data_IF_734938286824
#
_entry.id   IF_734938286824
#
_cell.length_a   1.000
_cell.length_b   1.000
_cell.length_c   1.000
_cell.angle_alpha   90.00
_cell.angle_beta   90.00
_cell.angle_gamma   90.00
#
_symmetry.space_group_name_H-M   'P 1'
#
loop_
_entity.id
_entity.type
_entity.pdbx_description
1 polymer ?
#
# COMPACT_ATOMS: atom_id res chain seq x y z
N UNK A 1 11.05 31.18 -5.13
CA UNK A 1 9.79 30.95 -4.52
C UNK A 1 9.70 30.00 -3.31
N UNK A 2 8.97 30.40 -2.19
CA UNK A 2 8.97 29.36 -0.81
C UNK A 2 7.19 28.79 -0.88
N UNK A 3 7.29 27.84 -0.55
CA UNK A 3 5.72 27.15 -0.48
C UNK A 3 5.99 26.68 0.97
N UNK A 4 5.08 27.01 1.72
CA UNK A 4 4.85 26.26 3.35
C UNK A 4 3.13 25.59 3.27
N UNK A 5 3.46 24.09 3.82
CA UNK A 5 2.21 23.85 3.92
C UNK A 5 2.15 22.76 4.72
N UNK A 6 1.41 22.16 5.52
CA UNK A 6 1.50 20.30 5.81
C UNK A 6 1.35 19.63 5.03
N UNK A 7 0.77 20.00 3.27
CA UNK A 7 0.77 18.68 2.40
C UNK A 7 1.01 19.88 1.56
N UNK A 8 1.60 19.17 0.68
CA UNK A 8 1.77 19.90 -0.93
C UNK A 8 1.79 18.88 -1.93
N UNK A 9 0.77 18.87 -3.07
CA UNK A 9 0.90 17.61 -3.70
C UNK A 9 0.73 18.20 -5.19
N UNK A 10 1.51 17.81 -6.21
CA UNK A 10 1.95 18.44 -7.72
C UNK A 10 1.45 16.56 -8.04
N UNK A 11 0.44 16.58 -8.86
CA UNK A 11 -0.64 15.22 -9.14
C UNK A 11 -0.80 15.64 -10.69
N UNK A 12 -0.90 14.78 -11.61
CA UNK A 12 -1.71 14.82 -13.18
C UNK A 12 -0.88 15.71 -13.81
N UNK A 13 0.13 15.20 -14.01
CA UNK A 13 0.96 16.32 -14.83
C UNK A 13 1.16 17.48 -14.72
N UNK A 14 1.00 17.50 -13.39
CA UNK A 14 1.56 18.84 -12.91
C UNK A 14 2.87 19.44 -12.71
N UNK A 15 3.29 21.18 -12.80
CA UNK A 15 5.13 21.23 -13.35
C UNK A 15 4.85 22.45 -12.47
N UNK A 16 5.95 22.85 -11.15
CA UNK A 16 5.82 23.48 -10.35
C UNK A 16 7.46 23.77 -11.13
N UNK A 17 7.45 25.11 -11.98
CA UNK A 17 8.50 25.46 -12.44
C UNK A 17 9.17 26.91 -11.85
N UNK A 18 10.82 27.08 -11.67
CA UNK A 18 11.19 27.91 -11.50
C UNK A 18 12.58 28.29 -12.57
N UNK A 19 12.19 28.42 -13.71
CA UNK A 19 13.48 27.81 -14.80
C UNK A 19 13.68 29.14 -15.62
N UNK A 20 14.77 29.22 -16.31
CA UNK A 20 14.68 30.73 -17.15
C UNK A 20 14.57 30.06 -18.74
N UNK A 21 13.88 28.92 -19.16
CA UNK A 21 13.57 28.84 -20.54
C UNK A 21 13.07 29.43 -21.33
N UNK A 22 12.91 29.30 -22.56
CA UNK A 22 11.62 29.87 -23.21
C UNK A 22 10.39 30.04 -23.19
N UNK A 23 10.14 30.88 -22.87
CA UNK A 23 8.78 31.28 -22.42
C UNK A 23 8.04 30.56 -23.68
N UNK A 24 6.57 30.06 -23.10
CA UNK A 24 5.47 29.93 -24.65
C UNK A 24 5.40 30.52 -25.55
N UNK A 25 6.16 31.51 -25.86
CA UNK A 25 6.50 32.54 -27.09
C UNK A 25 7.74 32.68 -27.50
N UNK A 26 7.82 32.05 -28.60
CA UNK A 26 9.19 31.67 -29.21
C UNK A 26 9.86 32.71 -29.29
N UNK A 27 9.33 33.61 -29.83
CA UNK A 27 10.46 35.07 -30.05
C UNK A 27 10.67 35.75 -28.21
N UNK A 28 10.60 35.13 -27.64
CA UNK A 28 11.13 35.48 -26.01
C UNK A 28 12.09 34.66 -25.88
N UNK A 29 13.59 34.71 -26.10
CA UNK A 29 14.28 33.98 -26.05
C UNK A 29 14.33 33.76 -24.44
N UNK A 30 15.92 32.12 -24.41
CA UNK A 30 15.64 32.17 -22.51
C UNK A 30 16.28 33.24 -21.95
N UNK A 31 16.02 33.19 -20.60
CA UNK A 31 16.78 33.80 -19.98
C UNK A 31 18.16 33.82 -19.99
N UNK A 32 19.40 34.84 -19.71
CA UNK A 32 20.13 34.77 -19.53
C UNK A 32 20.81 34.51 -18.02
N UNK A 33 19.56 35.24 -17.07
CA UNK A 33 20.10 35.12 -15.59
C UNK A 33 20.49 34.21 -14.90
N UNK A 34 20.37 34.27 -14.04
CA UNK A 34 20.78 32.87 -12.82
C UNK A 34 19.33 32.53 -12.62
N UNK A 35 18.96 30.73 -12.72
CA UNK A 35 17.94 30.41 -12.06
C UNK A 35 17.75 30.78 -10.56
N UNK A 36 16.26 30.99 -10.51
CA UNK A 36 15.48 30.68 -9.07
C UNK A 36 15.66 29.74 -7.79
N UNK A 37 15.60 30.35 -6.82
CA UNK A 37 15.46 29.31 -5.60
C UNK A 37 13.91 28.93 -5.82
N UNK A 38 13.62 27.14 -5.56
CA UNK A 38 12.61 26.52 -4.68
C UNK A 38 12.35 26.36 -3.66
N UNK A 39 12.13 26.70 -2.63
CA UNK A 39 11.85 26.47 -0.90
C UNK A 39 10.94 25.88 -0.69
N UNK A 40 10.50 24.70 -0.66
CA UNK A 40 9.22 23.54 0.12
C UNK A 40 9.80 22.94 1.31
N UNK A 41 8.47 23.45 2.54
CA UNK A 41 8.61 23.09 3.66
C UNK A 41 6.79 22.62 3.84
N UNK A 42 6.84 21.29 4.12
CA UNK A 42 5.96 20.33 3.86
C UNK A 42 6.27 19.17 4.87
N UNK A 43 5.56 19.13 5.51
CA UNK A 43 5.20 17.56 6.61
C UNK A 43 5.17 16.43 5.54
N UNK A 44 3.97 16.59 4.62
CA UNK A 44 4.02 15.61 3.28
C UNK A 44 3.82 16.26 1.91
N UNK A 45 5.03 15.69 0.94
CA UNK A 45 5.08 16.48 -0.05
C UNK A 45 4.99 14.89 -1.28
N UNK A 46 4.08 15.29 -1.92
CA UNK A 46 3.54 13.98 -2.98
C UNK A 46 3.83 14.07 -4.46
N UNK A 47 4.37 13.70 -5.39
CA UNK A 47 4.53 13.58 -6.32
C UNK A 47 4.26 12.51 -7.23
N UNK A 48 2.89 12.73 -7.84
CA UNK A 48 2.38 11.85 -8.92
C UNK A 48 2.15 12.27 -10.29
N UNK A 49 3.25 11.62 -11.39
CA UNK A 49 3.56 12.04 -12.90
C UNK A 49 3.92 13.76 -12.71
N UNK A 50 4.34 14.36 -11.46
CA UNK A 50 4.14 15.68 -10.80
C UNK A 50 6.04 16.02 -11.43
N UNK A 51 6.20 17.23 -11.90
CA UNK A 51 7.22 17.70 -11.58
C UNK A 51 7.45 19.28 -10.67
N UNK A 52 8.63 19.19 -9.99
CA UNK A 52 9.53 20.30 -9.92
C UNK A 52 10.82 20.48 -10.22
N UNK A 53 10.94 21.62 -10.77
CA UNK A 53 11.90 22.51 -11.70
C UNK A 53 12.58 23.44 -11.45
N UNK A 54 13.91 23.45 -11.16
CA UNK A 54 15.02 24.40 -11.86
C UNK A 54 16.19 24.50 -12.56
N UNK A 55 15.38 24.01 -13.96
CA UNK A 55 16.47 23.71 -14.82
C UNK A 55 17.00 24.87 -15.45
N UNK A 56 17.98 25.08 -16.12
CA UNK A 56 18.82 26.38 -16.52
C UNK A 56 19.43 26.11 -17.96
N UNK A 57 18.37 26.72 -18.89
CA UNK A 57 18.64 27.12 -20.26
C UNK A 57 20.31 28.16 -20.28
N UNK A 58 20.44 28.44 -19.81
CA UNK A 58 21.86 29.41 -19.86
C UNK A 58 21.72 30.15 -18.52
N UNK A 59 23.33 30.85 -18.58
CA UNK A 59 23.64 31.61 -16.88
C UNK A 59 24.02 30.22 -16.10
N UNK A 60 23.56 30.68 -14.81
CA UNK A 60 23.70 30.02 -13.11
C UNK A 60 22.87 29.15 -13.21
N UNK A 61 23.17 28.44 -12.23
CA UNK A 61 22.87 27.51 -11.58
C UNK A 61 21.09 28.09 -10.76
N UNK A 62 20.44 26.96 -10.99
CA UNK A 62 18.96 26.59 -10.27
C UNK A 62 19.21 26.28 -8.80
N UNK A 63 18.01 25.74 -7.79
CA UNK A 63 18.71 25.47 -6.68
C UNK A 63 17.04 24.94 -5.93
N UNK A 64 16.92 24.05 -5.76
CA UNK A 64 15.76 23.23 -5.52
C UNK A 64 16.31 23.14 -3.74
N UNK A 65 15.33 23.43 -2.31
CA UNK A 65 15.63 23.19 -0.97
C UNK A 65 14.20 22.38 -0.70
N UNK A 66 14.23 21.08 -0.51
CA UNK A 66 13.16 20.29 0.18
C UNK A 66 13.67 20.15 1.43
N UNK A 67 12.07 20.52 2.36
CA UNK A 67 11.92 19.66 3.70
C UNK A 67 10.93 19.33 4.24
N UNK A 68 11.08 18.36 4.44
CA UNK A 68 9.59 17.41 4.43
C UNK A 68 10.02 16.07 5.60
N UNK A 69 8.68 15.58 6.49
CA UNK A 69 9.03 14.40 7.17
C UNK A 69 8.60 13.25 5.94
N UNK A 70 7.62 13.30 5.20
CA UNK A 70 7.46 11.95 3.60
C UNK A 70 7.70 13.20 2.26
N UNK A 71 8.38 12.65 1.56
CA UNK A 71 9.14 12.97 0.25
C UNK A 71 8.30 11.57 -0.59
N UNK A 72 7.49 11.99 -1.29
CA UNK A 72 6.97 10.09 -2.10
C UNK A 72 6.66 10.89 -3.65
N UNK A 73 7.61 10.04 -4.63
CA UNK A 73 7.40 10.17 -5.82
C UNK A 73 7.25 9.22 -6.86
N UNK A 74 6.33 9.25 -7.19
CA UNK A 74 5.67 7.88 -8.16
C UNK A 74 4.89 8.36 -9.88
N UNK A 75 5.17 7.22 -10.41
CA UNK A 75 4.74 7.70 -11.98
C UNK A 75 5.40 8.80 -12.75
N UNK A 76 6.54 8.04 -12.85
CA UNK A 76 7.78 9.01 -13.36
C UNK A 76 7.87 10.86 -13.05
N UNK A 77 7.79 10.78 -11.87
CA UNK A 77 7.70 12.30 -10.87
C UNK A 77 9.05 12.36 -11.06
N UNK A 78 9.31 13.67 -11.31
CA UNK A 78 10.94 14.41 -11.51
C UNK A 78 10.97 15.25 -10.10
N UNK A 79 12.41 15.27 -9.68
CA UNK A 79 12.84 16.89 -9.12
C UNK A 79 14.50 17.25 -9.76
N UNK A 80 13.78 18.25 -10.35
CA UNK A 80 14.90 18.92 -11.29
C UNK A 80 15.83 20.42 -11.28
N UNK A 81 17.05 20.10 -11.36
CA UNK A 81 17.81 21.17 -11.94
C UNK A 81 18.48 20.95 -13.07
N UNK A 82 18.43 20.29 -13.96
CA UNK A 82 19.09 20.11 -15.36
C UNK A 82 19.81 21.16 -15.92
N UNK A 83 20.60 21.41 -16.65
CA UNK A 83 21.33 22.08 -17.15
C UNK A 83 21.43 21.92 -18.57
N UNK A 84 21.24 22.97 -19.59
CA UNK A 84 21.24 23.25 -21.26
C UNK A 84 22.40 23.55 -21.27
N UNK A 85 22.43 23.45 -22.80
CA UNK A 85 23.89 24.36 -23.53
C UNK A 85 24.56 24.42 -22.52
N UNK A 86 25.45 25.42 -22.09
CA UNK A 86 26.38 25.47 -21.45
C UNK A 86 26.23 26.08 -19.94
N UNK A 87 24.95 25.80 -19.57
CA UNK A 87 24.70 26.40 -18.01
C UNK A 87 25.37 25.22 -17.21
N UNK A 88 25.78 24.95 -16.27
CA UNK A 88 25.85 24.55 -14.85
C UNK A 88 24.79 23.49 -14.27
N UNK A 89 25.18 22.36 -14.12
CA UNK A 89 23.99 21.78 -13.01
C UNK A 89 23.75 22.19 -11.96
N UNK A 90 22.46 22.60 -11.76
CA UNK A 90 21.94 22.86 -10.30
C UNK A 90 22.31 22.48 -8.89
N UNK A 91 21.74 22.96 -7.82
CA UNK A 91 21.85 21.96 -6.36
C UNK A 91 20.08 21.57 -6.09
N UNK A 92 20.26 20.51 -5.65
CA UNK A 92 18.99 20.04 -4.74
C UNK A 92 19.34 19.34 -3.45
N UNK A 93 18.91 19.94 -2.74
CA UNK A 93 18.93 19.69 -1.02
C UNK A 93 17.95 18.87 -0.77
N UNK A 94 17.32 17.88 -0.33
CA UNK A 94 16.52 17.28 0.36
C UNK A 94 16.74 17.14 1.88
N UNK A 95 15.79 17.15 2.73
CA UNK A 95 16.09 17.02 4.25
C UNK A 95 14.80 16.53 4.78
N UNK A 96 14.84 14.83 4.40
CA UNK A 96 13.29 14.14 4.80
C UNK A 96 13.50 13.01 5.85
N UNK A 97 12.31 12.95 6.83
CA UNK A 97 12.32 11.46 7.44
C UNK A 97 12.26 10.27 6.34
N UNK A 98 11.58 10.06 5.41
CA UNK A 98 11.14 9.14 4.47
C UNK A 98 11.27 9.78 2.95
N UNK A 99 12.25 9.69 2.27
CA UNK A 99 12.30 9.54 1.07
C UNK A 99 11.68 8.00 -0.10
N UNK A 100 11.10 8.03 -0.25
CA UNK A 100 10.13 7.54 -1.51
C UNK A 100 9.87 7.74 -3.02
N UNK A 101 11.14 7.05 -3.69
CA UNK A 101 10.91 7.41 -5.20
C UNK A 101 10.67 5.95 -5.93
N UNK A 102 9.68 5.57 -6.91
CA UNK A 102 9.02 4.24 -7.55
C UNK A 102 8.53 4.36 -8.66
N UNK A 103 8.46 3.73 -9.73
CA UNK A 103 7.89 3.65 -11.01
C UNK A 103 8.47 4.76 -12.15
N UNK A 104 9.80 4.67 -12.18
CA UNK A 104 10.77 5.42 -12.70
C UNK A 104 10.51 7.02 -12.07
N UNK A 105 10.70 7.17 -11.33
CA UNK A 105 10.66 8.68 -10.95
C UNK A 105 12.03 9.18 -9.99
N UNK A 106 12.48 10.31 -10.64
CA UNK A 106 14.02 10.57 -10.46
C UNK A 106 14.43 12.32 -10.07
N UNK A 107 15.47 12.17 -9.48
CA UNK A 107 15.76 12.83 -9.34
C UNK A 107 17.44 13.51 -9.49
N UNK A 108 17.00 15.10 -10.09
CA UNK A 108 18.41 15.30 -11.25
C UNK A 108 19.05 16.81 -11.62
N UNK A 109 20.54 16.36 -11.31
CA UNK A 109 21.42 17.95 -11.59
C UNK A 109 22.07 17.45 -12.48
N UNK A 110 21.77 16.93 -13.66
CA UNK A 110 22.30 16.68 -15.00
C UNK A 110 23.17 18.37 -15.68
N UNK A 111 23.58 18.08 -16.68
CA UNK A 111 24.24 19.26 -17.50
C UNK A 111 24.55 18.46 -19.10
N UNK A 112 24.60 19.58 -20.00
CA UNK A 112 24.68 19.00 -21.08
C UNK A 112 26.24 19.29 -21.45
N UNK A 113 27.01 20.51 -21.57
CA UNK A 113 27.77 21.16 -21.89
C UNK A 113 29.06 21.45 -20.69
N UNK A 114 28.16 21.32 -19.35
CA UNK A 114 29.14 21.87 -18.38
C UNK A 114 29.30 20.63 -17.57
N UNK A 115 29.79 21.20 -16.25
CA UNK A 115 29.89 20.08 -14.99
C UNK A 115 27.87 20.25 -14.71
N UNK A 116 28.21 18.76 -14.37
CA UNK A 116 26.87 18.15 -13.46
C UNK A 116 26.97 19.09 -12.07
N UNK A 117 25.15 19.42 -11.77
CA UNK A 117 25.37 19.77 -10.11
C UNK A 117 25.53 19.42 -9.40
N UNK A 118 25.03 19.68 -8.19
CA UNK A 118 25.21 18.80 -6.77
C UNK A 118 23.85 17.95 -6.22
N UNK A 119 23.04 17.13 -5.88
CA UNK A 119 22.52 16.53 -4.82
C UNK A 119 22.42 15.96 -3.79
N UNK A 120 22.18 16.65 -2.71
CA UNK A 120 22.48 16.21 -1.39
C UNK A 120 21.28 15.80 -0.95
N UNK A 121 21.16 14.74 -0.17
CA UNK A 121 19.60 14.08 0.20
C UNK A 121 20.37 13.34 1.99
N UNK A 122 19.64 13.70 2.95
CA UNK A 122 19.85 13.45 4.35
C UNK A 122 18.09 12.99 4.70
N UNK A 123 18.23 12.31 4.61
CA UNK A 123 16.87 11.17 5.46
C UNK A 123 17.16 9.73 6.36
N UNK A 124 16.06 9.66 6.94
CA UNK A 124 15.98 8.50 7.93
C UNK A 124 16.29 7.31 7.10
N UNK A 125 15.47 7.45 6.18
CA UNK A 125 14.90 6.06 4.98
C UNK A 125 15.36 6.50 3.67
N UNK A 126 15.82 5.60 2.88
CA UNK A 126 15.02 5.93 1.33
C UNK A 126 15.29 4.36 0.49
N UNK A 127 13.61 4.64 -0.31
CA UNK A 127 13.29 4.02 -0.39
C UNK A 127 13.09 3.96 -2.27
N UNK A 128 13.23 2.71 -3.00
CA UNK A 128 12.83 2.63 -4.54
C UNK A 128 13.80 3.39 -5.37
N UNK A 129 14.21 3.96 -5.07
CA UNK A 129 15.54 5.05 -6.07
C UNK A 129 17.23 4.18 -5.98
N UNK A 130 18.07 4.77 -6.66
CA UNK A 130 19.64 4.27 -6.53
C UNK A 130 20.26 5.44 -7.26
N UNK A 131 21.04 5.85 -6.79
CA UNK A 131 22.53 6.64 -7.27
C UNK A 131 23.32 6.11 -8.43
N UNK A 132 22.91 6.66 -10.02
CA UNK A 132 22.87 5.91 -10.93
C UNK A 132 24.26 7.32 -11.76
N UNK A 133 25.36 7.13 -12.51
CA UNK A 133 25.51 7.55 -13.19
C UNK A 133 25.43 8.17 -15.19
N UNK A 134 24.00 7.29 -14.84
CA UNK A 134 23.16 7.48 -16.16
C UNK A 134 21.82 7.20 -15.50
N UNK A 135 20.58 7.57 -16.41
CA UNK A 135 19.22 7.52 -16.06
C UNK A 135 18.91 6.25 -16.53
N UNK A 136 18.31 5.55 -16.14
CA UNK A 136 17.69 3.78 -16.55
C UNK A 136 15.86 3.99 -16.63
N UNK A 137 15.18 3.03 -16.65
CA UNK A 137 13.96 2.89 -16.36
C UNK A 137 13.66 2.65 -15.19
N UNK A 138 14.30 2.76 -14.21
CA UNK A 138 14.07 2.85 -12.63
C UNK A 138 14.03 4.25 -12.12
N UNK A 139 13.74 4.71 -10.52
CA UNK A 139 14.08 5.76 -10.39
C UNK A 139 15.57 5.83 -9.89
N UNK A 140 15.95 7.48 -10.66
CA UNK A 140 17.42 7.46 -10.28
C UNK A 140 17.68 8.53 -10.24
N UNK A 141 18.58 8.89 -9.23
CA UNK A 141 19.55 10.14 -8.89
C UNK A 141 20.92 10.21 -8.99
N UNK A 142 20.79 11.61 -10.04
CA UNK A 142 21.74 11.61 -11.09
C UNK A 142 22.33 13.09 -10.69
N UNK A 143 23.68 12.90 -11.15
CA UNK A 143 24.12 14.42 -11.22
C UNK A 143 25.34 14.79 -12.59
N UNK A 144 25.17 14.09 -13.37
CA UNK A 144 26.29 13.54 -14.75
C UNK A 144 26.27 14.86 -15.38
N UNK A 145 27.40 14.34 -16.23
CA UNK A 145 27.69 15.44 -17.56
C UNK A 145 27.66 14.80 -18.85
N UNK A 146 27.11 14.87 -20.15
CA UNK A 146 27.32 14.88 -21.62
C UNK A 146 29.14 15.01 -21.74
N UNK A 147 29.49 15.59 -21.03
CA UNK A 147 31.23 15.96 -21.48
C UNK A 147 32.09 14.67 -21.09
N UNK A 148 31.24 13.70 -19.87
CA UNK A 148 31.75 12.77 -19.28
C UNK A 148 32.45 12.54 -17.73
N UNK A 149 32.71 11.90 -17.49
CA UNK A 149 32.13 11.96 -15.73
C UNK A 149 33.55 12.70 -14.77
N UNK A 150 34.59 12.82 -15.72
CA UNK A 150 35.40 14.24 -15.09
C UNK A 150 34.65 15.61 -15.14
N UNK A 151 33.70 15.93 -15.86
CA UNK A 151 32.60 17.14 -15.27
C UNK A 151 31.32 16.21 -14.70
N UNK A 152 30.76 14.99 -14.38
CA UNK A 152 30.17 15.10 -13.43
C UNK A 152 30.65 15.71 -11.79
N UNK A 153 28.71 16.02 -11.47
CA UNK A 153 28.82 16.64 -10.35
C UNK A 153 28.80 15.23 -9.39
N UNK A 154 28.49 16.15 -8.32
CA UNK A 154 27.95 15.32 -6.96
C UNK A 154 26.97 14.89 -6.20
N UNK A 155 26.85 13.70 -5.84
CA UNK A 155 25.61 13.46 -5.29
C UNK A 155 25.63 12.22 -3.65
N UNK A 156 25.44 13.12 -2.48
CA UNK A 156 25.80 12.58 -1.25
C UNK A 156 24.36 12.37 -0.82
N UNK A 157 24.36 11.41 -0.45
CA UNK A 157 23.06 10.30 -0.12
C UNK A 157 23.31 10.19 1.31
N UNK A 158 22.82 10.83 2.53
CA UNK A 158 22.81 10.34 3.72
C UNK A 158 21.58 9.86 4.29
N UNK A 159 21.61 8.37 4.71
CA UNK A 159 20.35 7.50 4.70
C UNK A 159 20.80 6.90 5.66
N UNK A 160 19.97 7.04 6.83
CA UNK A 160 19.59 6.43 8.45
C UNK A 160 19.09 5.21 8.58
N UNK A 161 19.18 3.67 7.57
CA UNK A 161 18.66 2.56 7.49
C UNK A 161 18.96 2.09 8.94
N UNK A 162 18.51 2.00 10.19
CA UNK A 162 17.92 1.59 11.11
C UNK A 162 18.23 -0.45 10.56
N UNK A 163 19.13 -0.56 11.24
CA UNK A 163 19.26 -2.02 10.76
C UNK A 163 18.20 -2.68 11.37
N UNK A 164 17.43 -3.66 10.24
CA UNK A 164 16.43 -4.44 10.97
C UNK A 164 16.57 -5.98 11.40
N UNK A 165 17.93 -6.38 11.30
CA UNK A 165 18.35 -7.50 12.01
C UNK A 165 18.44 -7.03 13.33
N UNK A 166 18.46 -5.75 13.94
CA UNK A 166 18.09 -5.67 15.69
C UNK A 166 17.19 -5.94 16.00
N UNK A 167 16.29 -5.95 15.34
CA UNK A 167 14.83 -6.35 15.57
C UNK A 167 14.68 -7.26 15.92
N UNK A 168 15.42 -8.64 15.26
CA UNK A 168 15.31 -10.38 15.36
C UNK A 168 15.73 -10.40 16.99
N UNK A 169 14.88 -10.15 17.61
CA UNK A 169 14.37 -11.28 19.28
C UNK A 169 14.68 -12.63 18.73
N UNK A 170 15.67 -13.43 18.75
CA UNK A 170 16.00 -15.09 18.56
C UNK A 170 14.55 -15.42 19.32
N UNK A 171 13.93 -16.26 18.74
CA UNK A 171 12.84 -16.99 19.97
C UNK A 171 13.43 -17.96 20.49
N UNK A 172 13.42 -18.50 22.06
CA UNK A 172 14.08 -19.18 22.53
C UNK A 172 13.79 -20.67 21.87
N UNK A 173 15.12 -20.90 21.61
CA UNK A 173 15.08 -22.74 20.52
C UNK A 173 14.87 -23.96 21.78
N UNK A 174 14.31 -23.76 22.75
CA UNK A 174 14.04 -24.63 23.76
C UNK A 174 12.81 -24.58 24.13
N UNK A 175 11.88 -25.53 23.75
CA UNK A 175 10.54 -25.57 24.25
C UNK A 175 10.39 -25.61 25.66
N UNK A 176 9.78 -24.73 26.35
CA UNK A 176 9.78 -25.15 27.94
C UNK A 176 9.01 -26.36 28.28
N UNK A 177 10.25 -27.09 29.03
CA UNK A 177 9.69 -28.67 29.28
C UNK A 177 8.69 -28.57 30.10
N UNK A 178 7.42 -29.14 29.42
CA UNK A 178 5.90 -28.48 30.21
C UNK A 178 5.97 -29.81 31.47
N UNK A 179 6.84 -31.04 31.04
CA UNK A 179 6.64 -32.53 31.63
C UNK A 179 7.29 -32.15 33.47
N UNK A 180 7.51 -31.47 34.01
CA UNK A 180 7.92 -30.96 35.37
C UNK A 180 7.22 -29.86 35.81
N UNK A 181 6.37 -28.89 35.14
CA UNK A 181 5.00 -28.37 35.47
C UNK A 181 3.90 -28.84 35.95
N UNK A 182 3.52 -30.11 35.50
CA UNK A 182 2.46 -30.96 35.95
C UNK A 182 2.67 -31.09 37.20
N UNK A 183 2.26 -30.15 38.28
CA UNK A 183 2.41 -30.74 39.96
C UNK A 183 1.35 -31.98 40.07
N UNK A 184 1.40 -32.81 40.03
CA UNK A 184 0.66 -33.77 40.57
C UNK A 184 0.19 -33.89 41.95
N UNK A 185 -0.88 -33.01 41.66
CA UNK A 185 -2.05 -32.79 43.08
C UNK A 185 -3.56 -33.93 42.59
N UNK A 186 -2.94 -34.78 43.13
CA UNK A 186 -3.83 -35.92 44.04
C UNK A 186 -3.56 -36.19 44.77
N UNK A 187 -3.89 -36.06 46.17
CA UNK A 187 -3.67 -37.28 47.26
C UNK A 187 -4.66 -38.62 47.06
N UNK A 188 -4.13 -39.44 47.69
CA UNK A 188 -4.81 -40.90 47.57
C UNK A 188 -6.57 -40.61 48.03
N UNK A 189 -7.24 -40.66 47.16
CA UNK A 189 -8.62 -40.61 47.96
C UNK A 189 -9.31 -42.07 47.82
N UNK A 190 -8.77 -42.47 49.01
CA UNK A 190 -9.38 -44.32 49.22
C UNK A 190 -11.04 -43.91 49.37
N UNK A 191 -11.65 -44.49 48.54
CA UNK A 191 -13.39 -44.29 49.34
C UNK A 191 -14.49 -44.01 48.71
N UNK A 192 -14.08 -43.40 47.04
CA UNK A 192 -15.71 -43.19 46.49
C UNK A 192 -15.81 -44.03 45.18
N UNK A 193 -17.03 -45.08 46.03
CA UNK A 193 -18.19 -46.34 45.54
C UNK A 193 -18.97 -45.22 44.06
N UNK A 194 -19.17 -44.88 43.29
CA UNK A 194 -20.35 -44.88 42.56
C UNK A 194 -21.35 -46.08 41.92
N UNK A 195 -22.39 -46.92 42.85
CA UNK A 195 -23.01 -47.44 42.66
C UNK A 195 -24.31 -47.50 41.80
N UNK A 196 -24.62 -47.32 40.20
CA UNK A 196 -25.50 -47.13 39.34
C UNK A 196 -26.52 -48.60 39.91
N UNK A 197 -27.30 -48.14 40.63
CA UNK A 197 -28.64 -48.77 40.95
C UNK A 197 -29.44 -49.17 39.35
N UNK A 198 -29.64 -49.35 38.84
CA UNK A 198 -30.37 -50.08 37.37
C UNK A 198 -30.22 -51.18 36.66
N UNK A 199 -31.36 -51.54 36.40
CA UNK A 199 -31.19 -52.78 35.49
C UNK A 199 -30.81 -52.45 33.74
N UNK A 200 -29.76 -51.41 33.78
CA UNK A 200 -29.36 -50.75 32.50
C UNK A 200 -28.06 -51.05 32.53
N UNK A 201 -27.20 -52.02 32.17
CA UNK A 201 -26.18 -52.16 32.18
C UNK A 201 -24.88 -50.87 31.73
N UNK A 202 -23.77 -50.92 32.26
CA UNK A 202 -22.98 -50.24 31.91
C UNK A 202 -22.75 -49.53 30.17
N UNK A 203 -22.48 -48.12 30.61
CA UNK A 203 -22.96 -47.61 28.55
C UNK A 203 -21.32 -48.29 28.12
N UNK A 204 -21.46 -48.75 26.36
CA UNK A 204 -20.83 -48.69 25.83
C UNK A 204 -19.88 -48.19 25.98
N UNK A 205 -18.39 -47.95 25.81
CA UNK A 205 -17.04 -47.23 25.60
C UNK A 205 -17.36 -46.68 24.14
N UNK A 206 -16.59 -45.13 24.23
CA UNK A 206 -16.72 -44.48 22.40
C UNK A 206 -15.75 -44.74 21.62
N UNK A 207 -15.08 -46.16 22.08
CA UNK A 207 -13.84 -46.43 20.42
C UNK A 207 -14.35 -48.10 20.85
N UNK A 208 -15.88 -48.99 21.39
CA UNK A 208 -16.07 -49.84 20.78
C UNK A 208 -16.74 -50.70 19.42
N UNK A 209 -16.43 -51.38 18.74
CA UNK A 209 -17.29 -51.47 17.70
C UNK A 209 -18.45 -51.86 18.11
N UNK A 210 -19.44 -51.10 17.46
CA UNK A 210 -20.99 -51.42 17.73
C UNK A 210 -21.57 -52.68 17.11
N UNK A 211 -21.84 -53.63 18.10
CA UNK A 211 -22.34 -54.46 17.44
C UNK A 211 -23.90 -54.01 17.50
N UNK A 212 -24.64 -53.85 16.84
CA UNK A 212 -25.96 -53.98 16.58
C UNK A 212 -26.66 -54.88 17.50
N UNK A 213 -27.42 -54.12 18.32
CA UNK A 213 -28.54 -55.39 19.53
C UNK A 213 -29.17 -55.12 18.65
N UNK A 214 -30.04 -56.08 18.86
CA UNK A 214 -31.26 -56.81 18.03
C UNK A 214 -32.10 -56.20 19.51
N UNK A 215 -32.77 -55.04 19.14
CA UNK A 215 -33.87 -54.27 19.96
C UNK A 215 -35.04 -55.11 19.85
N UNK A 216 -35.57 -55.93 20.82
CA UNK A 216 -36.68 -56.52 20.81
C UNK A 216 -38.04 -56.15 21.50
N UNK A 217 -38.70 -55.73 20.03
CA UNK A 217 -39.65 -54.71 19.82
C UNK A 217 -40.99 -55.12 20.60
N UNK A 218 -41.61 -54.94 21.77
CA UNK A 218 -42.96 -55.65 21.51
C UNK A 218 -44.08 -55.13 21.15
N UNK A 219 -44.65 -55.86 19.76
CA UNK A 219 -45.57 -54.86 19.01
C UNK A 219 -46.97 -55.65 19.18
N UNK A 220 -47.07 -55.53 20.59
CA UNK A 220 -48.33 -55.12 20.86
C UNK A 220 -49.17 -54.11 20.22
N UNK A 221 -50.54 -54.44 19.72
CA UNK A 221 -51.22 -52.98 19.41
C UNK A 221 -51.80 -52.80 21.09
N UNK A 222 -51.80 -51.87 21.36
CA UNK A 222 -52.78 -51.01 22.66
C UNK A 222 -53.95 -50.30 21.91
N UNK A 223 -54.91 -51.00 21.36
CA UNK A 223 -56.71 -50.54 20.97
C UNK A 223 -56.84 -49.87 22.08
N UNK A 224 -56.20 -48.58 21.33
CA UNK A 224 -57.12 -47.35 22.00
C UNK A 224 -58.07 -46.50 21.53
N UNK A 225 -59.04 -47.03 21.68
CA UNK A 225 -60.67 -46.25 20.69
C UNK A 225 -60.39 -44.70 20.77
N UNK A 226 -60.51 -44.51 19.09
CA UNK A 226 -60.75 -43.36 18.55
C UNK A 226 -61.29 -42.30 19.14
N UNK A 227 -60.97 -41.37 19.47
CA UNK A 227 -61.76 -39.94 18.74
C UNK A 227 -60.41 -38.93 17.77
N UNK A 228 -61.18 -38.33 16.78
CA UNK A 228 -60.28 -37.76 15.77
C UNK A 228 -60.02 -36.25 16.32
N UNK A 229 -59.10 -36.06 15.12
CA UNK A 229 -59.29 -34.54 14.56
C UNK A 229 -57.69 -34.04 14.15
N UNK A 230 -57.46 -33.88 12.88
CA UNK A 230 -55.99 -34.37 12.75
C UNK A 230 -55.48 -32.05 12.68
N UNK A 231 -54.44 -32.13 13.01
CA UNK A 231 -53.64 -30.68 12.10
C UNK A 231 -52.06 -31.46 12.49
N UNK A 232 -51.32 -31.74 11.09
CA UNK A 232 -50.32 -31.82 11.28
C UNK A 232 -49.31 -30.47 11.34
N UNK A 233 -48.79 -30.31 11.99
CA UNK A 233 -47.79 -29.32 12.17
C UNK A 233 -46.37 -29.45 11.54
N UNK A 234 -46.86 -29.32 10.42
CA UNK A 234 -45.06 -28.95 9.09
C UNK A 234 -44.06 -28.70 10.22
N UNK A 235 -42.77 -29.33 9.70
CA UNK A 235 -41.60 -28.61 10.47
C UNK A 235 -41.45 -27.59 9.39
N UNK A 236 -41.04 -26.00 9.90
CA UNK A 236 -40.50 -25.34 8.94
C UNK A 236 -39.25 -25.77 8.45
N UNK A 237 -39.34 -26.05 7.16
CA UNK A 237 -38.14 -26.16 6.12
C UNK A 237 -37.10 -24.73 5.40
N UNK A 238 -35.99 -24.96 5.74
CA UNK A 238 -34.85 -24.10 4.59
C UNK A 238 -34.97 -22.49 4.71
N UNK A 239 -33.76 -22.67 6.00
CA UNK A 239 -32.78 -21.49 5.38
C UNK A 239 -32.35 -21.28 4.61
N UNK A 240 -32.34 -20.09 3.56
CA UNK A 240 -31.98 -19.91 2.21
C UNK A 240 -30.06 -20.39 2.50
N UNK A 241 -29.62 -20.50 1.65
CA UNK A 241 -27.96 -21.16 1.82
C UNK A 241 -27.39 -19.43 1.86
N UNK A 242 -26.81 -19.30 2.69
CA UNK A 242 -25.50 -17.84 2.81
C UNK A 242 -24.83 -17.71 1.47
N UNK A 243 -25.27 -17.17 0.75
CA UNK A 243 -24.44 -16.24 -0.48
C UNK A 243 -23.81 -14.72 -0.45
N UNK A 244 -22.10 -15.84 -1.24
CA UNK A 244 -21.11 -14.36 -0.47
C UNK A 244 -21.77 -12.90 -1.55
N UNK A 245 -21.56 -12.09 -1.10
CA UNK A 245 -22.10 -10.93 -1.87
C UNK A 245 -20.42 -10.85 -3.08
N UNK A 246 -21.36 -10.44 -4.38
CA UNK A 246 -20.52 -10.27 -5.31
C UNK A 246 -20.58 -8.96 -6.16
N UNK A 247 -21.27 -8.08 -5.41
CA UNK A 247 -21.30 -6.43 -5.64
C UNK A 247 -22.38 -5.43 -4.37
N UNK A 248 -22.07 -4.58 -5.09
CA UNK A 248 -22.95 -3.46 -4.09
C UNK A 248 -23.54 -2.36 -5.28
N UNK A 249 -24.76 -1.85 -4.35
CA UNK A 249 -25.68 -0.90 -5.08
C UNK A 249 -26.25 0.19 -3.92
N UNK A 250 -26.29 1.29 -4.49
CA UNK A 250 -27.01 2.49 -3.70
C UNK A 250 -28.57 1.97 -3.84
N UNK A 251 -29.05 2.03 -2.74
CA UNK A 251 -30.66 1.97 -3.27
C UNK A 251 -31.75 3.47 -2.91
N UNK A 252 -32.57 3.79 -3.56
CA UNK A 252 -33.35 4.81 -4.05
C UNK A 252 -33.36 5.41 -2.49
N UNK A 253 -33.14 5.19 -1.59
CA UNK A 253 -33.00 6.11 -0.03
C UNK A 253 -31.66 6.51 0.09
N UNK A 254 -30.58 6.76 -1.19
CA UNK A 254 -29.29 6.67 -1.04
C UNK A 254 -28.26 5.68 -0.12
N UNK A 255 -28.92 4.62 0.72
CA UNK A 255 -27.97 3.34 1.05
C UNK A 255 -27.48 2.14 0.15
N UNK A 256 -26.08 2.07 1.07
CA UNK A 256 -25.35 0.64 0.41
C UNK A 256 -25.80 -0.16 0.49
N UNK A 257 -26.25 -1.21 -0.44
CA UNK A 257 -26.87 -2.35 -0.59
C UNK A 257 -25.73 -3.69 -0.78
N UNK A 258 -25.43 -4.99 -0.45
CA UNK A 258 -24.76 -6.11 -0.40
C UNK A 258 -25.77 -6.73 -1.66
N UNK A 259 -25.71 -7.04 -2.70
CA UNK A 259 -26.21 -7.86 -3.86
C UNK A 259 -25.06 -9.45 -4.23
N UNK A 260 -26.05 -10.08 -4.99
CA UNK A 260 -25.30 -11.67 -4.68
C UNK A 260 -26.07 -12.03 -6.51
N UNK A 261 -25.41 -12.39 -7.61
CA UNK A 261 -25.99 -12.74 -8.65
C UNK A 261 -25.63 -10.95 -10.02
N UNK A 262 -25.16 -10.48 -9.55
CA UNK A 262 -25.27 -9.11 -10.80
C UNK A 262 -24.63 -9.94 -12.10
N UNK A 263 -25.36 -9.66 -12.92
CA UNK A 263 -25.05 -9.93 -14.31
C UNK A 263 -24.47 -9.06 -14.77
N UNK A 264 -23.27 -8.88 -15.15
CA UNK A 264 -23.07 -7.10 -15.91
C UNK A 264 -23.36 -6.60 -17.17
N UNK A 265 -24.44 -5.75 -16.26
CA UNK A 265 -25.65 -4.75 -17.59
C UNK A 265 -24.31 -4.08 -18.44
N UNK A 266 -23.97 -4.34 -19.44
CA UNK A 266 -23.19 -3.53 -20.34
C UNK A 266 -23.31 -1.96 -20.28
N UNK A 267 -22.99 -1.19 -19.40
CA UNK A 267 -23.19 0.32 -19.66
C UNK A 267 -22.56 0.69 -20.93
N UNK A 268 -23.30 0.76 -22.35
CA UNK A 268 -23.19 0.96 -23.95
C UNK A 268 -22.93 2.52 -23.83
N UNK A 269 -21.53 3.10 -23.12
CA UNK A 269 -21.21 4.47 -23.23
C UNK A 269 -21.25 5.29 -24.90
N UNK A 270 -22.20 5.21 -25.41
CA UNK A 270 -22.44 5.59 -27.11
C UNK A 270 -23.40 6.21 -27.33
N UNK A 271 -23.71 7.77 -27.35
CA UNK A 271 -24.17 9.00 -27.99
C UNK A 271 -24.61 10.19 -27.49
N UNK A 272 -23.80 11.04 -27.97
CA UNK A 272 -23.98 12.41 -27.66
C UNK A 272 -23.12 13.27 -28.34
N UNK A 273 -23.00 13.29 -29.87
CA UNK A 273 -22.14 14.26 -30.26
C UNK A 273 -22.95 15.20 -30.69
N UNK A 274 -22.97 16.62 -30.11
CA UNK A 274 -23.45 17.76 -30.72
C UNK A 274 -23.07 17.70 -32.14
N UNK A 275 -24.66 18.04 -32.86
CA UNK A 275 -24.46 18.56 -34.55
C UNK A 275 -23.95 20.15 -34.44
N UNK A 276 -23.54 20.57 -35.44
CA UNK A 276 -23.36 22.32 -35.59
C UNK A 276 -24.70 22.65 -36.32
N UNK A 277 -25.09 23.66 -35.91
CA UNK A 277 -25.71 24.43 -36.55
C UNK A 277 -25.17 25.19 -37.47
N UNK A 278 -26.41 25.83 -38.48
CA UNK A 278 -26.23 26.18 -39.67
C UNK A 278 -25.85 27.66 -40.36
#
# INVERSE_FOLDING_TARGET
MDVTSDRFTVADGAIVSISNFSSSNPAIPAGQGSVGNLTIRADQLLLDRGILTADSAAGDRGNIVIRSSNLFLSRESAITTNAQGSARGGNINLETDLLSAIENSDITANAVSNFGGQVTIRAEAVLGTEVRSQLTNQSDITASSELGANFSGTVELDASIADPSQGLVELPDSPIDVANQIAAVCAESEGNEFVISGRGGLPEAPIELLRGGTVWEDLRALSLATEAQGDAIAAPTSTPPLVEAQGWRIDETGQIVLVAGVSPETINCAANRPVPAS
#
